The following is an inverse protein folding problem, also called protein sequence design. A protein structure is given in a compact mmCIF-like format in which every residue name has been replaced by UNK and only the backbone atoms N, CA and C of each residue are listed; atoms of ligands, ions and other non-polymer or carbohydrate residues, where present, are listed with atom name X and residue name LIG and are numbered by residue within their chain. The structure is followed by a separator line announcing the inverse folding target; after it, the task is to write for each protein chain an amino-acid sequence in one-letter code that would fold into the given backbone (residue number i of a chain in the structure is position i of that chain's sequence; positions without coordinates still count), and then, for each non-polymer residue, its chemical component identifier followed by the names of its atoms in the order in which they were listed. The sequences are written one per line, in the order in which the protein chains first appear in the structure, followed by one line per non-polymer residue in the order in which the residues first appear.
data_IF_311892989962
#
_entry.id   IF_311892989962
#
_cell.length_a   1.000
_cell.length_b   1.000
_cell.length_c   1.000
_cell.angle_alpha   90.00
_cell.angle_beta   90.00
_cell.angle_gamma   90.00
#
_symmetry.space_group_name_H-M   'P 1'
#
loop_
_entity.id
_entity.type
_entity.pdbx_description
1 polymer ?
#
# COMPACT_ATOMS: atom_id res chain seq x y z
N UNK A 1 -12.04 11.77 25.38
CA UNK A 1 -12.86 10.34 24.79
C UNK A 1 -11.19 9.13 24.79
N UNK A 2 -11.86 8.22 25.54
CA UNK A 2 -10.97 7.30 25.76
C UNK A 2 -11.15 6.85 24.05
N UNK A 3 -9.79 6.56 23.22
CA UNK A 3 -9.78 5.69 22.24
C UNK A 3 -10.43 4.55 22.85
N UNK A 4 -11.15 3.63 22.46
CA UNK A 4 -11.24 2.27 22.64
C UNK A 4 -11.00 1.42 21.39
N UNK A 5 -9.55 0.80 22.01
CA UNK A 5 -8.49 -0.37 22.04
C UNK A 5 -9.67 -0.68 20.30
N UNK A 6 -9.35 -0.31 19.31
CA UNK A 6 -9.70 -0.67 17.89
C UNK A 6 -9.95 -2.49 17.69
N UNK A 7 -10.21 -3.35 18.25
CA UNK A 7 -9.61 -4.67 18.28
C UNK A 7 -9.76 -4.72 16.72
N UNK A 8 -8.93 -5.37 16.14
CA UNK A 8 -8.98 -6.34 14.88
C UNK A 8 -9.97 -7.35 14.14
N UNK A 9 -10.88 -7.50 13.52
CA UNK A 9 -12.17 -8.03 13.55
C UNK A 9 -12.08 -9.72 13.42
N UNK A 10 -12.98 -10.22 14.16
CA UNK A 10 -12.37 -11.37 13.97
C UNK A 10 -12.72 -12.23 13.28
N UNK A 11 -12.38 -13.72 12.96
CA UNK A 11 -12.80 -14.44 11.48
C UNK A 11 -13.99 -14.41 11.02
N UNK A 12 -14.86 -14.47 11.98
CA UNK A 12 -16.50 -14.27 11.40
C UNK A 12 -16.96 -12.87 10.91
N UNK A 13 -16.23 -11.77 11.34
CA UNK A 13 -16.49 -11.19 10.43
C UNK A 13 -16.70 -10.55 9.05
N UNK A 14 -17.43 -9.88 8.44
CA UNK A 14 -17.54 -9.61 6.77
C UNK A 14 -16.54 -9.20 6.12
N UNK A 15 -15.75 -9.92 4.90
CA UNK A 15 -15.05 -9.60 4.70
C UNK A 15 -14.79 -8.13 3.99
N UNK A 16 -15.63 -7.01 3.91
CA UNK A 16 -16.22 -5.26 3.89
C UNK A 16 -15.40 -5.09 5.33
N UNK A 17 -15.81 -5.74 6.05
CA UNK A 17 -15.43 -5.19 7.33
C UNK A 17 -14.30 -5.06 7.76
N UNK A 18 -13.71 -6.35 7.20
CA UNK A 18 -12.13 -6.50 8.13
C UNK A 18 -11.32 -5.59 6.86
N UNK A 19 -11.81 -5.12 5.13
CA UNK A 19 -10.86 -4.24 4.59
C UNK A 19 -11.29 -2.89 4.84
N UNK A 20 -12.44 -2.79 5.35
CA UNK A 20 -12.55 -1.41 5.67
C UNK A 20 -11.77 -0.95 7.37
N UNK A 21 -11.71 -1.72 7.78
CA UNK A 21 -10.72 -1.89 9.13
C UNK A 21 -9.30 -1.46 8.94
N UNK A 22 -9.35 -2.23 8.03
CA UNK A 22 -7.82 -2.01 7.31
C UNK A 22 -6.89 -0.99 6.91
N UNK A 23 -8.17 -0.46 5.91
CA UNK A 23 -7.64 0.75 5.56
C UNK A 23 -7.92 2.11 6.33
N UNK A 24 -9.00 1.80 7.04
CA UNK A 24 -9.25 2.78 8.14
C UNK A 24 -7.70 3.15 8.82
N UNK A 25 -7.22 1.82 9.70
CA UNK A 25 -5.93 1.69 10.74
C UNK A 25 -5.09 2.27 9.26
N UNK A 26 -4.38 2.14 8.23
CA UNK A 26 -3.63 2.32 7.02
C UNK A 26 -3.90 3.69 7.26
N UNK A 27 -4.64 4.64 6.98
CA UNK A 27 -4.83 5.99 6.68
C UNK A 27 -4.77 6.65 7.89
N UNK A 28 -5.47 6.53 9.11
CA UNK A 28 -4.92 6.71 10.53
C UNK A 28 -3.46 7.22 10.86
N UNK A 29 -2.62 5.73 10.82
CA UNK A 29 -1.39 5.22 11.10
C UNK A 29 -0.19 6.83 9.96
N UNK A 30 -1.05 6.46 8.46
CA UNK A 30 0.19 7.23 7.65
C UNK A 30 -0.15 8.87 8.10
N UNK A 31 -1.20 8.77 8.25
CA UNK A 31 -1.61 10.28 9.00
C UNK A 31 -0.71 11.05 10.10
N UNK A 32 -0.89 9.79 11.55
CA UNK A 32 -0.28 9.71 12.76
C UNK A 32 0.80 10.33 12.73
N UNK A 33 1.63 9.26 11.96
CA UNK A 33 3.25 9.47 11.42
C UNK A 33 3.92 10.49 10.17
N UNK A 34 2.71 11.26 9.81
CA UNK A 34 2.81 12.41 8.49
C UNK A 34 3.91 10.72 7.72
N UNK A 35 3.70 9.75 7.18
CA UNK A 35 4.17 9.06 6.86
C UNK A 35 4.40 9.52 5.18
N UNK A 36 5.97 9.43 4.69
CA UNK A 36 6.36 10.24 3.55
C UNK A 36 6.13 9.26 2.55
N UNK A 37 5.55 10.06 1.41
CA UNK A 37 4.98 8.76 -0.06
C UNK A 37 5.89 7.46 -0.02
N UNK A 38 7.41 7.91 -0.29
CA UNK A 38 8.24 6.82 -0.77
C UNK A 38 7.92 5.60 0.18
N UNK A 39 8.04 6.27 1.57
CA UNK A 39 7.91 4.88 2.50
C UNK A 39 6.52 4.30 2.45
N UNK A 40 5.34 4.69 2.08
CA UNK A 40 4.47 3.94 2.14
C UNK A 40 4.57 3.16 0.82
N UNK A 41 4.95 3.59 0.04
CA UNK A 41 5.01 2.70 -1.56
C UNK A 41 5.98 1.55 -1.31
N UNK A 42 7.09 1.90 -0.75
CA UNK A 42 7.82 0.27 -0.57
C UNK A 42 7.03 -0.30 0.32
N UNK A 43 6.52 -0.33 1.40
CA UNK A 43 5.34 -1.29 1.88
C UNK A 43 4.20 -1.79 1.34
N UNK A 44 3.22 -1.13 0.82
CA UNK A 44 2.72 -1.28 0.15
C UNK A 44 3.38 -2.50 -1.13
N UNK A 45 3.96 -2.10 -1.86
CA UNK A 45 4.64 -2.49 -3.21
C UNK A 45 4.97 -4.06 -2.40
N UNK A 46 5.81 -3.63 -1.03
CA UNK A 46 6.14 -5.44 -0.35
C UNK A 46 4.89 -6.49 -0.63
N UNK A 47 3.25 -5.98 0.16
CA UNK A 47 2.38 -6.79 0.44
C UNK A 47 1.72 -7.06 -0.86
N UNK A 48 1.90 -6.12 -1.91
CA UNK A 48 1.04 -6.59 -3.03
C UNK A 48 2.12 -7.72 -3.79
N UNK A 49 3.33 -7.91 -3.36
CA UNK A 49 4.39 -9.21 -4.32
C UNK A 49 4.13 -9.82 -3.08
N UNK A 50 3.79 -9.53 -1.82
CA UNK A 50 3.68 -11.22 -1.35
C UNK A 50 2.39 -11.97 -1.78
N UNK A 51 1.12 -11.06 -1.61
CA UNK A 51 0.31 -11.55 -1.71
C UNK A 51 -0.08 -11.95 -2.74
N UNK A 52 0.40 -11.50 -3.88
CA UNK A 52 0.40 -11.85 -5.51
C UNK A 52 1.04 -13.22 -5.70
N UNK A 53 2.26 -13.39 -5.17
CA UNK A 53 3.05 -14.35 -5.20
C UNK A 53 2.39 -15.80 -4.12
N UNK A 54 1.65 -15.62 -3.19
CA UNK A 54 0.84 -16.96 -2.39
C UNK A 54 -0.41 -16.83 -3.54
N UNK A 55 -1.30 -15.62 -4.50
CA UNK A 55 -1.74 -15.98 -5.18
C UNK A 55 -1.31 -16.99 -6.13
N UNK A 56 -0.48 -16.67 -6.96
CA UNK A 56 -0.29 -17.39 -7.51
C UNK A 56 0.37 -18.52 -8.05
N UNK A 57 1.02 -19.04 -6.89
CA UNK A 57 1.19 -20.34 -6.36
C UNK A 57 0.32 -21.40 -5.96
N UNK A 58 -1.51 -20.52 -5.17
CA UNK A 58 -2.24 -21.28 -5.54
C UNK A 58 -2.66 -21.92 -6.79
N UNK A 59 -3.29 -20.31 -7.52
CA UNK A 59 -3.53 -20.52 -9.09
C UNK A 59 -3.06 -21.82 -9.92
N UNK A 60 -1.32 -21.71 -9.77
CA UNK A 60 -1.06 -22.83 -10.52
C UNK A 60 -0.83 -24.49 -9.79
N UNK A 61 -1.15 -24.22 -8.40
CA UNK A 61 -1.65 -25.45 -7.82
C UNK A 61 -3.02 -26.12 -8.05
N UNK A 62 -3.65 -25.65 -8.61
CA UNK A 62 -5.07 -25.40 -8.92
C UNK A 62 -5.19 -25.75 -10.24
N UNK A 63 -4.59 -24.78 -11.17
CA UNK A 63 -4.37 -24.94 -12.74
C UNK A 63 -5.51 -23.78 -13.34
N UNK A 64 -5.45 -22.72 -12.41
CA UNK A 64 -6.15 -21.66 -12.61
C UNK A 64 -5.15 -20.93 -12.98
N UNK A 65 -5.86 -19.31 -13.74
CA UNK A 65 -5.23 -18.28 -13.59
C UNK A 65 -5.56 -16.93 -13.24
N UNK A 66 -4.81 -16.10 -12.40
CA UNK A 66 -5.07 -15.04 -11.74
C UNK A 66 -5.97 -14.28 -12.98
N UNK A 67 -7.25 -13.07 -12.37
CA UNK A 67 -7.70 -12.08 -13.40
C UNK A 67 -6.61 -10.89 -13.19
N UNK A 68 -6.52 -10.38 -14.60
CA UNK A 68 -5.09 -9.44 -15.01
C UNK A 68 -5.58 -8.29 -14.15
N UNK A 69 -6.71 -8.09 -13.93
CA UNK A 69 -7.15 -6.98 -12.86
C UNK A 69 -6.14 -6.72 -12.13
N UNK A 70 -6.27 -7.72 -11.22
CA UNK A 70 -4.96 -7.73 -10.07
C UNK A 70 -3.54 -8.14 -10.28
N UNK A 71 -3.04 -8.66 -11.62
CA UNK A 71 -2.05 -8.45 -11.67
C UNK A 71 -1.30 -7.51 -11.91
N UNK A 72 -1.69 -6.29 -12.84
CA UNK A 72 -1.34 -5.36 -13.04
C UNK A 72 -1.95 -3.90 -11.82
N UNK A 73 -1.13 -2.87 -11.81
CA UNK A 73 -1.70 -1.92 -11.33
C UNK A 73 -2.78 -0.77 -12.06
N UNK A 74 -3.21 -0.47 -11.48
CA UNK A 74 -4.43 0.74 -12.21
C UNK A 74 -4.20 1.11 -13.06
N UNK A 75 -4.72 1.61 -13.58
CA UNK A 75 -4.88 2.50 -14.93
C UNK A 75 -4.74 4.00 -14.41
N UNK A 76 -3.77 4.75 -14.53
CA UNK A 76 -4.03 6.55 -14.24
C UNK A 76 -4.68 7.22 -15.29
N UNK A 77 -5.33 8.08 -15.44
CA UNK A 77 -5.63 8.54 -16.38
C UNK A 77 -4.45 9.72 -16.27
N UNK A 78 -3.47 9.98 -15.59
CA UNK A 78 -2.32 10.53 -15.82
C UNK A 78 -1.74 10.84 -17.27
N UNK A 79 -1.59 11.69 -18.19
CA UNK A 79 -0.44 11.01 -18.73
C UNK A 79 0.60 10.69 -18.24
N UNK A 80 1.35 9.34 -18.96
CA UNK A 80 2.39 9.23 -19.29
C UNK A 80 3.48 10.06 -19.46
N UNK A 81 3.79 11.19 -18.21
CA UNK A 81 4.68 12.70 -18.58
C UNK A 81 5.85 11.50 -19.09
N UNK A 82 6.61 12.01 -20.15
CA UNK A 82 7.54 11.94 -20.55
C UNK A 82 8.56 12.06 -19.34
N UNK A 83 9.49 11.05 -19.02
CA UNK A 83 10.69 11.35 -18.40
C UNK A 83 10.58 12.74 -17.43
N UNK A 84 10.27 12.75 -16.08
CA UNK A 84 10.88 13.69 -15.52
C UNK A 84 11.74 13.87 -15.29
N UNK A 85 12.38 14.64 -15.74
CA UNK A 85 13.40 15.41 -16.00
C UNK A 85 14.30 15.83 -14.54
N UNK A 86 14.60 15.06 -13.76
CA UNK A 86 15.43 15.61 -11.80
C UNK A 86 15.30 14.22 -11.18
N UNK A 87 14.67 13.27 -10.99
CA UNK A 87 14.53 12.11 -10.59
C UNK A 87 15.24 10.82 -10.90
N UNK A 88 15.48 11.08 -12.15
CA UNK A 88 15.45 9.69 -12.75
C UNK A 88 18.01 10.29 -12.22
N UNK A 89 18.61 11.30 -12.06
CA UNK A 89 19.46 11.71 -11.81
C UNK A 89 20.30 11.39 -10.34
N UNK A 90 18.88 11.10 -9.07
CA UNK A 90 19.42 10.78 -8.21
C UNK A 90 19.25 9.33 -7.90
N UNK A 91 20.44 8.77 -7.52
CA UNK A 91 21.17 7.69 -7.04
C UNK A 91 19.64 7.15 -6.12
N UNK A 92 19.02 6.16 -6.43
CA UNK A 92 18.26 5.26 -5.91
C UNK A 92 18.60 4.69 -4.14
N UNK A 93 19.82 4.40 -4.19
CA UNK A 93 20.28 3.64 -3.13
C UNK A 93 20.54 4.83 -2.14
N UNK A 94 20.69 6.06 -2.16
CA UNK A 94 20.80 7.33 -1.43
C UNK A 94 19.66 7.95 -0.66
N UNK A 95 18.43 7.01 -2.04
CA UNK A 95 16.94 7.51 -1.18
C UNK A 95 16.27 6.48 0.01
N UNK A 96 17.14 5.07 -0.89
CA UNK A 96 16.68 3.77 0.29
C UNK A 96 17.84 4.19 1.67
N UNK A 97 18.55 4.90 1.62
CA UNK A 97 19.32 5.12 3.02
C UNK A 97 18.87 6.21 3.68
N UNK A 98 17.84 7.07 3.53
CA UNK A 98 17.52 8.10 4.15
C UNK A 98 15.55 7.72 4.58
N UNK A 99 14.91 6.83 4.15
CA UNK A 99 13.96 6.21 4.58
C UNK A 99 14.13 5.77 6.09
N UNK A 100 13.02 5.82 6.79
CA UNK A 100 12.83 5.85 8.01
C UNK A 100 12.08 4.18 8.59
N UNK A 101 13.49 3.32 8.66
CA UNK A 101 12.69 1.56 9.02
C UNK A 101 11.92 1.76 10.12
N UNK A 102 11.92 1.97 11.02
CA UNK A 102 10.94 1.90 12.20
C UNK A 102 9.41 2.44 11.96
N UNK A 103 9.57 3.47 11.34
CA UNK A 103 7.75 3.43 10.52
C UNK A 103 7.72 2.60 9.98
N UNK A 104 8.46 2.30 8.66
CA UNK A 104 7.61 1.18 7.76
C UNK A 104 7.36 -0.18 8.16
N UNK A 105 8.28 -0.12 9.24
CA UNK A 105 8.22 -1.62 10.32
C UNK A 105 6.69 -1.33 11.19
N UNK A 106 6.85 -0.37 11.91
CA UNK A 106 5.53 -0.59 12.28
C UNK A 106 4.37 -0.25 10.97
N UNK A 107 4.41 0.23 10.37
CA UNK A 107 3.10 -0.37 9.06
C UNK A 107 3.13 -1.01 8.61
N UNK A 108 4.04 -2.17 8.23
CA UNK A 108 4.67 -3.32 7.71
C UNK A 108 3.83 -4.65 8.99
N UNK A 109 4.19 -3.78 10.36
CA UNK A 109 3.83 -4.39 12.06
C UNK A 109 1.82 -4.88 11.20
N UNK A 110 1.55 -3.28 11.19
CA UNK A 110 -0.12 -3.27 11.63
C UNK A 110 -0.63 -4.17 10.31
N UNK A 111 -0.09 -4.17 8.98
CA UNK A 111 -0.77 -5.08 7.85
C UNK A 111 -0.54 -6.14 8.08
N UNK A 112 0.48 -6.67 8.39
CA UNK A 112 0.95 -8.19 8.86
C UNK A 112 -0.27 -8.89 9.86
N UNK A 113 -0.41 -7.85 11.18
CA UNK A 113 -0.95 -8.54 12.17
C UNK A 113 -2.68 -8.49 11.47
N UNK A 114 -3.14 -7.30 10.78
CA UNK A 114 -4.91 -7.33 10.35
C UNK A 114 -5.05 -8.45 9.58
N UNK A 115 -4.05 -8.47 8.45
CA UNK A 115 -4.14 -9.55 7.49
C UNK A 115 -4.06 -11.32 8.25
N UNK A 116 -3.45 -11.26 8.92
CA UNK A 116 -3.42 -12.81 9.65
C UNK A 116 -4.43 -12.92 10.87
N UNK A 117 -4.80 -11.90 11.76
CA UNK A 117 -5.42 -12.36 12.89
C UNK A 117 -7.07 -12.20 12.39
N UNK A 118 -7.81 -11.06 11.36
CA UNK A 118 -8.94 -11.12 10.80
C UNK A 118 -9.09 -12.18 9.72
N UNK A 119 -7.66 -12.75 8.98
CA UNK A 119 -7.94 -13.74 8.00
C UNK A 119 -8.37 -13.17 6.88
N UNK A 120 -7.92 -12.16 6.27
CA UNK A 120 -8.85 -11.10 5.52
C UNK A 120 -7.98 -12.24 4.06
N UNK A 121 -8.99 -12.58 3.23
CA UNK A 121 -8.90 -12.70 1.57
C UNK A 121 -7.81 -12.45 1.17
N UNK A 122 -7.23 -12.98 0.19
CA UNK A 122 -5.52 -11.98 -0.57
C UNK A 122 -6.39 -11.94 -1.45
N UNK A 123 -6.97 -12.26 -2.61
CA UNK A 123 -7.83 -11.21 -3.52
C UNK A 123 -8.36 -10.27 -3.22
N UNK A 124 -9.33 -9.76 -1.97
CA UNK A 124 -9.63 -9.09 -1.68
C UNK A 124 -8.48 -7.98 -1.04
N UNK A 125 -7.79 -8.18 0.40
CA UNK A 125 -6.20 -7.65 0.52
C UNK A 125 -5.52 -7.31 -0.68
N UNK A 126 -5.28 -7.27 -1.62
CA UNK A 126 -4.55 -7.21 -3.58
C UNK A 126 -5.50 -6.17 -3.70
N UNK A 127 -6.80 -6.11 -3.65
CA UNK A 127 -7.51 -5.26 -4.14
C UNK A 127 -7.48 -4.16 -3.79
N UNK A 128 -7.34 -3.92 -2.53
CA UNK A 128 -7.18 -2.83 -1.22
C UNK A 128 -5.60 -2.10 -1.47
N UNK A 129 -4.45 -3.10 -1.86
CA UNK A 129 -3.31 -2.77 -1.94
C UNK A 129 -3.15 -1.91 -2.99
N UNK A 130 -3.98 -2.02 -4.37
CA UNK A 130 -4.11 -1.91 -5.93
C UNK A 130 -4.19 -0.55 -5.42
N UNK A 131 -5.79 -0.22 -4.93
CA UNK A 131 -5.91 0.77 -4.75
C UNK A 131 -5.20 2.01 -3.86
N UNK A 132 -4.38 1.55 -3.04
CA UNK A 132 -3.22 2.41 -2.31
C UNK A 132 -2.21 2.76 -3.53
N UNK A 133 -1.92 1.64 -4.15
CA UNK A 133 -0.84 1.89 -5.30
C UNK A 133 -0.99 2.81 -6.26
N UNK A 134 -2.11 3.15 -6.95
CA UNK A 134 -2.83 4.21 -7.25
C UNK A 134 -3.01 5.35 -6.68
N UNK A 135 -3.32 5.68 -5.24
CA UNK A 135 -3.28 7.06 -4.98
C UNK A 135 -1.63 7.20 -4.93
N UNK A 136 -1.08 6.30 -4.59
CA UNK A 136 0.56 6.80 -4.58
C UNK A 136 1.37 7.03 -5.67
N UNK A 137 1.11 6.39 -6.98
CA UNK A 137 1.33 6.28 -8.27
C UNK A 137 0.88 7.82 -8.79
N UNK A 138 -0.03 8.41 -8.54
CA UNK A 138 -0.53 9.31 -9.03
C UNK A 138 0.35 10.84 -8.18
N UNK A 139 0.33 10.79 -6.77
CA UNK A 139 0.98 11.57 -5.94
C UNK A 139 2.50 11.83 -6.47
N UNK A 140 2.68 10.49 -6.91
CA UNK A 140 4.00 10.10 -7.24
C UNK A 140 4.56 11.13 -8.81
N UNK A 141 3.84 11.06 -9.40
CA UNK A 141 3.99 11.51 -11.08
C UNK A 141 3.87 12.85 -10.93
N UNK A 142 2.97 13.63 -9.96
CA UNK A 142 3.75 15.22 -9.52
C UNK A 142 5.14 15.84 -8.69
N UNK A 143 5.72 14.76 -8.25
CA UNK A 143 6.80 14.65 -7.85
C UNK A 143 7.64 15.17 -8.81
N UNK A 144 8.43 16.33 -8.44
CA UNK A 144 9.42 16.66 -9.46
C UNK A 144 10.95 16.87 -8.82
N UNK A 145 11.21 17.02 -8.00
CA UNK A 145 12.35 16.38 -6.89
C UNK A 145 12.50 15.50 -5.65
N UNK A 146 13.99 14.90 -5.65
CA UNK A 146 13.73 14.50 -4.57
C UNK A 146 13.70 14.57 -3.24
N UNK A 147 13.24 15.51 -3.02
CA UNK A 147 12.31 16.63 -1.58
C UNK A 147 10.93 15.79 -1.40
N UNK A 148 10.28 16.27 -2.20
CA UNK A 148 8.98 15.53 -2.48
C UNK A 148 8.56 14.20 -2.43
N UNK A 149 9.69 13.41 -2.67
CA UNK A 149 9.30 11.53 -2.49
C UNK A 149 9.30 11.70 -1.09
N UNK A 150 9.63 12.47 0.06
CA UNK A 150 9.55 12.92 1.22
C UNK A 150 8.23 13.65 1.57
N UNK A 151 7.58 14.18 1.43
CA UNK A 151 6.45 14.83 1.45
C UNK A 151 5.56 13.81 2.09
N UNK A 152 4.49 14.23 3.37
CA UNK A 152 3.79 13.16 3.84
C UNK A 152 2.20 12.78 2.57
N UNK A 153 2.29 11.61 2.54
CA UNK A 153 1.54 11.16 1.96
C UNK A 153 0.23 11.65 2.01
N UNK A 154 -0.81 12.12 0.67
CA UNK A 154 -2.04 12.99 1.38
C UNK A 154 -3.25 12.46 0.66
N UNK A 155 -4.12 11.62 1.23
CA UNK A 155 -4.91 10.75 0.79
C UNK A 155 -6.38 11.67 0.22
N UNK A 156 -7.17 11.57 -0.70
CA UNK A 156 -8.41 12.04 -1.08
C UNK A 156 -9.18 12.11 0.17
N UNK A 157 -10.23 12.91 0.59
CA UNK A 157 -11.21 13.11 1.85
C UNK A 157 -12.14 11.62 1.53
N UNK A 158 -12.42 11.37 0.76
CA UNK A 158 -13.54 10.17 0.11
C UNK A 158 -12.66 8.52 0.40
N UNK A 159 -11.37 8.39 -0.01
CA UNK A 159 -10.07 7.78 0.35
C UNK A 159 -10.78 6.60 1.20
#
# INVERSE_FOLDING_TARGET
MSEGERNVPGTEASSNDKLLFLRENMVHLTNQLSMPIIEVALVVSKYIRVVLDSLQKAATEEGEELPKILLNPLPSDSPQSETISGIDSFPLEKLIERVDQDRMDILDTLIRTILNESQLEFVSALQEFRNWEFEIRKQLSEVSTPGGLFSPLSLDDDF
#
